data_IF_458339356296
#
_entry.id   IF_458339356296
#
_cell.length_a   1.000
_cell.length_b   1.000
_cell.length_c   1.000
_cell.angle_alpha   90.00
_cell.angle_beta   90.00
_cell.angle_gamma   90.00
#
_symmetry.space_group_name_H-M   'P 1'
#
loop_
_entity.id
_entity.type
_entity.pdbx_description
1 polymer ?
#
# COMPACT_ATOMS: atom_id res chain seq x y z
N UNK A 1 18.25 -13.13 11.39
CA UNK A 1 17.28 -13.33 12.05
C UNK A 1 16.22 -14.00 10.24
N UNK A 2 16.39 -15.05 9.91
CA UNK A 2 15.44 -15.68 8.86
C UNK A 2 14.05 -15.16 8.92
N UNK A 3 13.95 -14.96 8.03
CA UNK A 3 12.09 -14.07 7.69
C UNK A 3 11.42 -15.39 7.40
N UNK A 4 11.65 -16.42 7.19
CA UNK A 4 11.20 -18.04 6.26
C UNK A 4 11.56 -18.82 6.43
N UNK A 5 10.88 -19.82 6.74
CA UNK A 5 11.17 -21.36 7.07
C UNK A 5 10.68 -22.46 5.63
N UNK A 6 11.79 -22.92 4.98
CA UNK A 6 11.28 -24.32 4.13
C UNK A 6 10.60 -24.61 4.74
N UNK A 7 9.56 -25.53 4.43
CA UNK A 7 8.81 -26.81 5.00
C UNK A 7 8.04 -27.35 3.83
N UNK A 8 7.34 -28.71 4.23
CA UNK A 8 6.80 -29.46 3.12
C UNK A 8 5.16 -29.49 3.34
N UNK A 9 4.24 -29.06 2.48
CA UNK A 9 2.73 -29.40 2.70
C UNK A 9 2.01 -30.52 2.69
N UNK A 10 0.85 -31.20 3.05
CA UNK A 10 0.18 -31.89 3.37
C UNK A 10 0.58 -32.82 1.73
N UNK A 11 0.72 -32.03 0.98
CA UNK A 11 0.64 -33.07 -0.65
C UNK A 11 2.26 -32.95 -1.13
N UNK A 12 3.03 -32.83 0.20
CA UNK A 12 5.13 -32.83 -0.52
C UNK A 12 5.37 -32.12 -0.88
N UNK A 13 4.62 -30.89 -1.52
CA UNK A 13 5.45 -29.52 -2.20
C UNK A 13 6.07 -29.20 -0.75
N UNK A 14 7.10 -27.87 -1.82
CA UNK A 14 8.00 -27.62 -0.66
C UNK A 14 7.05 -25.81 -0.91
N UNK A 15 7.03 -25.15 0.72
CA UNK A 15 6.00 -23.93 0.88
C UNK A 15 7.52 -23.29 1.33
N UNK A 16 7.50 -22.20 1.60
CA UNK A 16 8.12 -20.95 2.22
C UNK A 16 7.34 -20.37 2.99
N UNK A 17 7.24 -20.86 4.82
CA UNK A 17 6.37 -20.37 5.42
C UNK A 17 7.21 -18.89 6.19
N UNK A 18 6.45 -17.64 6.15
CA UNK A 18 6.88 -16.93 6.69
C UNK A 18 6.81 -16.91 8.39
N UNK A 19 7.86 -16.01 9.36
CA UNK A 19 7.74 -16.38 10.88
C UNK A 19 6.61 -15.60 10.59
N UNK A 20 6.16 -16.07 12.20
CA UNK A 20 4.76 -15.66 12.98
C UNK A 20 4.65 -14.18 12.64
N UNK A 21 5.82 -13.50 13.28
CA UNK A 21 5.76 -11.77 13.36
C UNK A 21 6.13 -11.34 11.73
N UNK A 22 6.50 -11.96 10.68
CA UNK A 22 6.10 -11.59 9.49
C UNK A 22 4.36 -11.47 9.05
N UNK A 23 4.41 -12.80 9.32
CA UNK A 23 2.50 -12.72 9.02
C UNK A 23 1.44 -11.61 9.71
N UNK A 24 2.08 -11.29 10.71
CA UNK A 24 1.14 -10.64 11.26
C UNK A 24 1.37 -8.95 10.85
N UNK A 25 2.68 -8.79 10.26
CA UNK A 25 2.67 -7.79 9.79
C UNK A 25 2.09 -7.24 8.20
N UNK A 26 1.57 -8.12 7.37
CA UNK A 26 1.24 -8.61 6.27
C UNK A 26 -0.01 -8.79 6.71
N UNK A 27 -0.55 -9.16 7.55
CA UNK A 27 -1.53 -9.09 7.94
C UNK A 27 -2.52 -7.95 8.67
N UNK A 28 -1.46 -7.08 8.92
CA UNK A 28 -1.93 -5.36 9.90
C UNK A 28 -1.87 -4.53 8.65
N UNK A 29 -1.23 -5.02 7.27
CA UNK A 29 -0.63 -3.94 6.40
C UNK A 29 -2.17 -4.58 4.85
N UNK A 30 -2.87 -5.88 5.19
CA UNK A 30 -3.49 -6.16 4.56
C UNK A 30 -4.98 -5.89 4.86
N UNK A 31 -5.23 -5.09 6.49
CA UNK A 31 -5.99 -4.26 6.74
C UNK A 31 -6.28 -3.55 6.39
N UNK A 32 -5.18 -2.70 6.79
CA UNK A 32 -5.12 -0.99 6.51
C UNK A 32 -5.68 -0.78 4.72
N UNK A 33 -4.56 -1.48 3.70
CA UNK A 33 -5.31 -1.66 2.23
C UNK A 33 -6.39 -1.65 2.11
N UNK A 34 -7.54 -2.80 3.35
CA UNK A 34 -8.90 -2.69 2.55
C UNK A 34 -9.82 -1.82 3.36
N UNK A 35 -9.08 -0.89 4.54
CA UNK A 35 -9.71 -0.06 4.77
C UNK A 35 -10.26 0.75 3.81
N UNK A 36 -11.77 1.34 3.91
CA UNK A 36 -12.54 2.19 3.27
C UNK A 36 -12.31 4.04 3.44
N UNK A 37 -11.73 4.38 2.62
CA UNK A 37 -11.27 5.56 2.82
C UNK A 37 -12.43 6.94 1.82
N UNK A 38 -12.92 7.48 3.24
CA UNK A 38 -13.82 8.62 2.81
C UNK A 38 -12.93 10.21 1.91
N UNK A 39 -13.25 10.71 0.64
CA UNK A 39 -12.61 12.06 0.09
C UNK A 39 -13.49 12.56 0.19
N UNK A 40 -13.92 13.70 0.84
CA UNK A 40 -14.93 14.78 0.93
C UNK A 40 -14.85 15.61 -0.10
N UNK A 41 -16.10 15.43 -0.87
CA UNK A 41 -16.00 16.62 -2.29
C UNK A 41 -16.59 17.85 -1.14
N UNK A 42 -15.64 18.66 -2.05
CA UNK A 42 -16.08 20.83 -1.35
C UNK A 42 -17.43 20.82 -2.37
N UNK A 43 -18.11 21.17 -0.99
CA UNK A 43 -19.55 21.97 -1.74
C UNK A 43 -20.35 20.93 -1.87
N UNK A 44 -20.66 20.87 -3.42
CA UNK A 44 -22.16 19.88 -3.41
C UNK A 44 -21.73 18.45 -4.65
N UNK A 45 -20.16 18.33 -4.49
CA UNK A 45 -19.68 17.06 -4.90
C UNK A 45 -19.56 15.99 -3.30
N UNK A 46 -20.17 14.82 -3.75
CA UNK A 46 -20.29 13.76 -3.23
C UNK A 46 -19.53 13.35 -2.33
N UNK A 47 -19.38 12.60 -1.51
CA UNK A 47 -18.62 11.77 -1.19
C UNK A 47 -17.90 10.94 -1.77
N UNK A 48 -16.43 10.80 -2.22
CA UNK A 48 -15.96 9.49 -2.56
C UNK A 48 -16.02 8.57 -1.73
N UNK A 49 -16.28 6.84 -1.28
CA UNK A 49 -15.88 5.96 -0.60
C UNK A 49 -15.09 5.31 -1.33
N UNK A 50 -14.11 5.01 -1.43
CA UNK A 50 -13.29 3.24 -2.10
C UNK A 50 -11.93 2.94 -1.05
N UNK A 51 -11.96 1.99 -1.21
CA UNK A 51 -10.74 1.17 -0.49
C UNK A 51 -9.14 1.77 -0.99
N UNK A 52 -8.25 1.63 0.33
CA UNK A 52 -7.46 2.38 -0.24
C UNK A 52 -6.44 1.49 -1.05
N UNK A 53 -6.67 0.62 -1.45
CA UNK A 53 -6.38 -0.36 -2.53
C UNK A 53 -6.53 -0.49 -3.67
N UNK A 54 -7.79 -0.10 -4.00
CA UNK A 54 -8.18 0.80 -5.28
C UNK A 54 -7.56 1.99 -5.19
N UNK A 55 -7.40 2.64 -5.47
CA UNK A 55 -6.83 4.07 -5.23
C UNK A 55 -5.56 3.99 -5.39
N UNK A 56 -5.13 3.28 -5.00
CA UNK A 56 -3.65 2.95 -5.22
C UNK A 56 -3.51 2.18 -6.53
N UNK A 57 -4.16 1.14 -7.21
CA UNK A 57 -4.08 0.68 -8.01
C UNK A 57 -4.63 1.67 -9.67
N UNK A 58 -5.86 2.41 -9.12
CA UNK A 58 -6.29 3.42 -9.56
C UNK A 58 -5.36 4.67 -10.30
N UNK A 59 -4.39 4.96 -9.07
CA UNK A 59 -3.30 5.94 -9.48
C UNK A 59 -2.33 5.22 -10.28
N UNK A 60 -1.68 3.74 -10.03
CA UNK A 60 -0.61 3.73 -10.13
C UNK A 60 -0.98 3.09 -11.99
N UNK A 61 -2.46 2.50 -12.60
CA UNK A 61 -2.46 2.34 -13.89
C UNK A 61 -2.04 4.04 -14.56
N UNK A 62 -3.21 4.93 -14.17
CA UNK A 62 -2.66 6.32 -14.41
C UNK A 62 -1.56 6.58 -14.72
N UNK A 63 -0.78 6.66 -14.17
CA UNK A 63 1.09 7.01 -14.03
C UNK A 63 1.90 6.78 -15.04
N UNK A 64 1.06 4.73 -14.78
CA UNK A 64 1.36 3.70 -16.16
C UNK A 64 1.34 4.05 -17.42
N UNK A 65 0.17 4.83 -17.53
CA UNK A 65 -0.63 5.20 -19.21
C UNK A 65 -0.23 6.67 -19.24
N UNK A 66 0.26 7.32 -18.60
CA UNK A 66 1.08 8.43 -18.83
C UNK A 66 2.78 8.26 -18.97
N UNK A 67 3.01 7.43 -19.27
CA UNK A 67 4.23 6.77 -19.44
C UNK A 67 5.65 7.11 -17.99
N UNK A 68 4.36 7.17 -17.10
CA UNK A 68 5.42 7.18 -15.90
C UNK A 68 5.33 6.52 -14.60
N UNK A 69 5.82 5.21 -15.04
CA UNK A 69 5.67 3.92 -13.94
C UNK A 69 5.74 3.50 -12.93
N UNK A 70 5.39 4.00 -11.51
CA UNK A 70 5.95 3.57 -10.45
C UNK A 70 7.07 2.00 -10.48
N UNK A 71 7.93 2.71 -9.18
CA UNK A 71 8.83 1.31 -9.02
C UNK A 71 7.95 0.75 -8.40
N UNK A 72 7.78 1.08 -7.32
CA UNK A 72 6.74 0.63 -6.00
C UNK A 72 5.97 1.45 -5.65
N UNK A 73 4.81 1.15 -4.32
CA UNK A 73 4.48 2.23 -3.91
C UNK A 73 4.26 1.71 -2.12
N UNK A 74 4.90 2.48 -1.32
CA UNK A 74 5.17 2.52 -0.23
C UNK A 74 4.53 3.28 0.86
N UNK A 75 3.66 2.84 1.81
CA UNK A 75 3.34 3.43 2.45
C UNK A 75 3.94 3.62 4.26
N UNK A 76 3.81 5.04 4.34
CA UNK A 76 5.12 6.53 5.10
C UNK A 76 3.83 6.53 6.28
N UNK A 77 4.74 7.25 7.27
CA UNK A 77 3.80 8.03 8.59
C UNK A 77 3.30 6.93 9.96
N UNK A 78 2.01 7.65 10.56
CA UNK A 78 1.70 6.83 11.30
C UNK A 78 1.32 5.42 10.95
N UNK A 79 0.58 5.09 9.67
CA UNK A 79 -0.40 4.12 9.08
C UNK A 79 1.16 2.95 8.91
N UNK A 80 2.30 3.72 8.66
CA UNK A 80 3.66 2.39 8.61
C UNK A 80 3.75 1.99 10.27
N UNK A 81 3.75 2.68 10.87
CA UNK A 81 4.05 2.60 12.00
C UNK A 81 3.17 1.46 12.94
N UNK A 82 2.15 2.14 12.67
CA UNK A 82 0.84 1.05 13.01
C UNK A 82 0.89 -0.43 12.33
N UNK A 83 1.48 -0.55 11.03
CA UNK A 83 1.57 -1.73 10.14
C UNK A 83 2.71 -2.44 11.20
N UNK A 84 3.99 -1.39 11.98
CA UNK A 84 5.01 -2.00 11.65
C UNK A 84 4.78 -2.59 13.45
N UNK A 85 4.07 -2.17 14.17
CA UNK A 85 4.42 -2.10 15.71
C UNK A 85 3.92 -3.44 16.54
N UNK A 86 3.86 -3.83 17.27
CA UNK A 86 3.32 -5.28 18.42
C UNK A 86 1.76 -4.67 18.96
N UNK A 87 1.81 -3.03 19.14
CA UNK A 87 0.49 -2.62 19.87
C UNK A 87 -0.73 -1.96 18.86
N UNK A 88 -1.66 -1.87 18.95
CA UNK A 88 -2.53 -0.88 18.40
C UNK A 88 -2.89 0.43 18.89
N UNK A 89 -2.48 1.03 17.78
CA UNK A 89 -2.36 2.56 18.05
C UNK A 89 -3.17 3.25 16.95
N UNK A 90 -3.89 4.45 17.10
CA UNK A 90 -4.27 5.35 15.93
C UNK A 90 -3.35 5.71 15.01
N UNK A 91 -3.71 6.09 13.68
CA UNK A 91 -3.33 7.01 13.10
C UNK A 91 -4.16 7.54 12.34
N UNK A 92 -3.61 9.17 11.96
CA UNK A 92 -4.62 9.91 11.60
C UNK A 92 -4.42 10.29 9.56
N UNK A 93 -3.46 9.94 9.61
CA UNK A 93 -2.97 10.24 8.00
C UNK A 93 -2.58 8.68 7.42
N UNK A 94 -2.65 9.19 5.85
CA UNK A 94 -2.82 7.88 4.74
C UNK A 94 -1.52 8.52 3.90
N UNK A 95 0.08 8.19 4.24
CA UNK A 95 0.93 8.62 3.42
C UNK A 95 1.13 7.64 2.64
N UNK A 96 1.04 8.26 1.09
CA UNK A 96 1.44 7.16 -0.04
C UNK A 96 2.99 8.12 -0.51
N UNK A 97 3.43 7.28 -0.92
CA UNK A 97 5.30 7.47 -1.63
C UNK A 97 5.02 6.68 -3.08
N UNK A 98 5.10 7.32 -3.96
CA UNK A 98 4.92 6.36 -5.20
C UNK A 98 6.49 6.68 -6.14
N UNK A 99 7.42 5.92 -5.84
CA UNK A 99 8.56 6.48 -6.36
C UNK A 99 9.10 6.16 -7.76
N UNK A 100 9.34 6.82 -8.31
CA UNK A 100 9.15 7.14 -9.74
C UNK A 100 10.61 8.06 -10.69
N UNK A 101 10.72 7.84 -11.67
CA UNK A 101 11.86 8.82 -12.36
C UNK A 101 11.32 9.90 -12.86
N UNK A 102 11.27 10.60 -12.59
CA UNK A 102 10.82 12.48 -13.12
C UNK A 102 12.17 13.14 -14.07
N UNK A 103 12.06 12.73 -15.41
CA UNK A 103 12.95 13.73 -16.13
C UNK A 103 12.96 14.95 -16.84
N UNK A 104 11.82 15.03 -16.94
CA UNK A 104 10.91 16.31 -18.04
C UNK A 104 10.23 17.36 -17.21
N UNK A 105 10.65 18.54 -17.44
CA UNK A 105 9.52 19.42 -16.79
C UNK A 105 8.18 19.09 -17.02
N UNK A 106 7.79 18.86 -17.78
CA UNK A 106 6.40 18.22 -17.93
C UNK A 106 5.82 16.87 -17.42
N UNK A 107 6.70 16.53 -16.58
CA UNK A 107 6.50 15.48 -15.13
C UNK A 107 5.58 15.26 -14.22
N UNK A 108 5.97 16.77 -13.82
CA UNK A 108 4.51 17.17 -12.70
C UNK A 108 3.44 17.19 -13.38
N UNK A 109 3.28 18.38 -14.25
CA UNK A 109 1.91 18.64 -15.11
C UNK A 109 0.91 16.92 -15.48
N UNK A 110 1.61 15.76 -15.58
CA UNK A 110 0.85 14.84 -16.12
C UNK A 110 0.25 13.96 -14.47
N UNK A 111 1.38 13.94 -13.34
CA UNK A 111 0.86 13.74 -12.20
C UNK A 111 0.15 14.54 -11.38
N UNK A 112 -0.08 16.01 -11.70
CA UNK A 112 -1.59 16.72 -11.39
C UNK A 112 -2.64 16.55 -12.07
#
# INVERSE_FOLDING_TARGET
MEKAQKRRDAKGNVVWVASGNVWRLIDRLRTVLNETVEIHGKGNFPTISARLIDIISCVREKLRQAGMPPKSVKLNGGAASHVASADDFSYADLDLIFPMEVENSDSFDKVR
#
